data_IF_094894122926
#
_entry.id   IF_094894122926
#
_cell.length_a   1.000
_cell.length_b   1.000
_cell.length_c   1.000
_cell.angle_alpha   90.00
_cell.angle_beta   90.00
_cell.angle_gamma   90.00
#
_symmetry.space_group_name_H-M   'P 1'
#
loop_
_entity.id
_entity.type
_entity.pdbx_description
1 polymer ?
#
# COMPACT_ATOMS: atom_id res chain seq x y z
N UNK A 1 119.68 -39.80 44.75
CA UNK A 1 119.04 -38.56 44.90
C UNK A 1 117.89 -38.40 43.89
N UNK A 2 116.98 -38.95 44.03
CA UNK A 2 115.36 -38.64 43.68
C UNK A 2 114.90 -38.22 42.29
N UNK A 3 114.59 -39.34 41.32
CA UNK A 3 113.15 -39.47 40.89
C UNK A 3 113.18 -38.93 39.87
N UNK A 4 112.58 -39.70 38.76
CA UNK A 4 112.77 -39.42 37.06
C UNK A 4 110.79 -39.59 36.92
N UNK A 5 109.89 -38.67 37.45
CA UNK A 5 108.74 -39.43 36.92
C UNK A 5 108.11 -38.92 35.68
N UNK A 6 107.99 -39.96 34.53
CA UNK A 6 106.84 -40.18 34.18
C UNK A 6 105.94 -38.89 33.71
N UNK A 7 105.45 -38.38 32.29
CA UNK A 7 104.28 -38.06 31.69
C UNK A 7 104.30 -38.57 30.41
N UNK A 8 102.71 -39.75 30.60
CA UNK A 8 102.18 -40.48 29.35
C UNK A 8 100.79 -39.62 28.94
N UNK A 9 100.46 -38.78 28.01
CA UNK A 9 98.43 -39.07 27.40
C UNK A 9 98.74 -38.82 26.05
N UNK A 10 98.49 -39.27 25.30
CA UNK A 10 97.20 -39.05 24.55
C UNK A 10 97.12 -38.01 23.76
N UNK A 11 96.58 -38.03 22.31
CA UNK A 11 96.66 -39.32 21.96
C UNK A 11 94.71 -38.65 20.48
N UNK A 12 95.22 -38.48 19.47
CA UNK A 12 94.30 -37.55 18.98
C UNK A 12 93.25 -36.68 18.75
N UNK A 13 93.63 -36.03 17.64
CA UNK A 13 92.18 -34.92 17.20
C UNK A 13 91.46 -35.62 16.45
N UNK A 14 90.20 -34.69 16.48
CA UNK A 14 89.30 -35.00 15.50
C UNK A 14 88.57 -34.06 14.48
N UNK A 15 88.61 -33.95 13.10
CA UNK A 15 88.31 -33.13 12.29
C UNK A 15 87.02 -32.38 12.11
N UNK A 16 87.32 -31.08 11.99
CA UNK A 16 86.28 -30.17 11.19
C UNK A 16 84.67 -29.68 11.72
N UNK A 17 84.98 -28.50 12.23
CA UNK A 17 83.42 -27.60 11.77
C UNK A 17 82.69 -27.89 10.68
N UNK A 18 81.89 -27.84 10.68
CA UNK A 18 80.68 -27.09 10.24
C UNK A 18 79.32 -26.56 10.87
N UNK A 19 78.84 -25.38 11.53
CA UNK A 19 78.13 -24.81 11.55
C UNK A 19 77.98 -23.57 11.80
N UNK A 20 77.90 -22.80 10.51
CA UNK A 20 77.68 -22.07 9.67
C UNK A 20 75.87 -21.51 10.72
N UNK A 21 76.10 -20.49 11.80
CA UNK A 21 75.03 -20.04 12.17
C UNK A 21 74.20 -19.20 10.94
N UNK A 22 73.07 -18.62 10.73
CA UNK A 22 72.89 -17.42 10.05
C UNK A 22 72.70 -16.15 10.95
N UNK A 23 73.31 -15.19 10.06
CA UNK A 23 72.92 -13.92 11.13
C UNK A 23 71.24 -13.74 11.48
N UNK A 24 71.55 -13.50 12.82
CA UNK A 24 69.64 -12.96 13.39
C UNK A 24 68.78 -11.17 13.10
N UNK A 25 69.53 -11.15 12.11
CA UNK A 25 69.21 -9.87 11.20
C UNK A 25 67.96 -10.58 10.47
N UNK A 26 68.41 -11.70 9.64
CA UNK A 26 66.84 -11.90 8.95
C UNK A 26 65.67 -12.46 9.57
N UNK A 27 65.93 -13.06 10.58
CA UNK A 27 64.90 -13.31 11.31
C UNK A 27 63.62 -12.00 12.06
N UNK A 28 64.37 -10.95 12.37
CA UNK A 28 63.69 -9.42 12.36
C UNK A 28 62.89 -9.59 11.37
N UNK A 29 63.35 -8.93 9.98
CA UNK A 29 62.89 -8.87 8.69
C UNK A 29 61.71 -10.01 8.71
N UNK A 30 61.96 -11.41 8.35
CA UNK A 30 61.20 -12.11 8.30
C UNK A 30 59.64 -12.14 9.14
N UNK A 31 60.02 -12.10 10.41
CA UNK A 31 58.80 -11.58 11.58
C UNK A 31 58.01 -10.15 11.19
N UNK A 32 58.44 -9.30 10.68
CA UNK A 32 57.94 -8.10 10.25
C UNK A 32 56.90 -8.09 8.77
N UNK A 33 57.53 -9.28 7.96
CA UNK A 33 57.00 -9.69 6.93
C UNK A 33 55.58 -9.76 7.49
N UNK A 34 56.13 -11.32 7.87
CA UNK A 34 55.35 -11.94 8.57
C UNK A 34 53.49 -10.82 9.37
N UNK A 35 54.03 -9.99 10.32
CA UNK A 35 53.15 -9.25 10.51
C UNK A 35 52.31 -8.47 9.68
N UNK A 36 52.85 -7.90 8.74
CA UNK A 36 52.50 -7.18 7.32
C UNK A 36 51.60 -7.85 6.74
N UNK A 37 51.83 -8.78 6.47
CA UNK A 37 50.80 -9.84 6.01
C UNK A 37 49.83 -10.52 6.39
N UNK A 38 49.64 -11.01 7.77
CA UNK A 38 48.57 -10.95 8.57
C UNK A 38 47.71 -9.97 8.98
N UNK A 39 48.16 -8.57 8.74
CA UNK A 39 46.96 -7.04 8.75
C UNK A 39 46.57 -6.93 7.77
N UNK A 40 47.49 -6.96 6.47
CA UNK A 40 46.91 -6.97 4.90
C UNK A 40 45.52 -8.02 4.67
N UNK A 41 45.93 -9.54 5.09
CA UNK A 41 45.02 -10.52 5.07
C UNK A 41 43.82 -10.25 6.13
N UNK A 42 43.61 -9.89 7.18
CA UNK A 42 42.79 -9.24 8.16
C UNK A 42 41.74 -8.15 7.33
N UNK A 43 42.73 -7.03 6.99
CA UNK A 43 41.84 -5.97 6.68
C UNK A 43 41.34 -6.74 4.75
N UNK A 44 41.67 -7.29 4.46
CA UNK A 44 40.60 -7.98 2.86
C UNK A 44 39.46 -8.83 3.36
N UNK A 45 39.17 -9.33 4.87
CA UNK A 45 38.28 -10.26 5.09
C UNK A 45 37.19 -9.82 5.43
N UNK A 46 37.41 -8.48 6.59
CA UNK A 46 36.54 -7.01 6.92
C UNK A 46 36.58 -6.41 5.77
N UNK A 47 36.98 -6.38 4.93
CA UNK A 47 36.15 -5.46 3.25
C UNK A 47 35.51 -6.31 2.70
N UNK A 48 35.57 -7.46 3.12
CA UNK A 48 34.79 -8.49 2.08
C UNK A 48 33.55 -8.76 2.94
N UNK A 49 33.65 -8.71 4.08
CA UNK A 49 32.22 -9.15 5.03
C UNK A 49 31.33 -7.73 5.24
N UNK A 50 32.21 -6.83 5.35
CA UNK A 50 31.21 -5.07 5.06
C UNK A 50 30.54 -5.38 3.44
N UNK A 51 31.30 -5.87 2.32
CA UNK A 51 30.73 -5.92 0.96
C UNK A 51 29.15 -6.91 1.39
N UNK A 52 29.91 -8.20 1.69
CA UNK A 52 28.82 -8.76 1.79
C UNK A 52 27.02 -8.24 2.55
N UNK A 53 27.63 -7.53 3.66
CA UNK A 53 26.54 -7.32 4.28
C UNK A 53 25.81 -5.90 3.54
N UNK A 54 26.23 -5.15 2.98
CA UNK A 54 25.89 -4.57 1.80
C UNK A 54 24.95 -4.96 0.54
N UNK A 55 25.51 -6.09 0.33
CA UNK A 55 24.78 -6.85 -0.77
C UNK A 55 23.60 -7.50 -0.31
N UNK A 56 23.65 -8.05 1.20
CA UNK A 56 22.14 -8.39 2.06
C UNK A 56 21.45 -7.57 1.87
N UNK A 57 21.57 -6.04 2.23
CA UNK A 57 20.95 -4.98 2.27
C UNK A 57 20.78 -4.46 1.02
N UNK A 58 21.09 -4.49 -0.12
CA UNK A 58 20.37 -4.69 -1.28
C UNK A 58 19.80 -5.60 -2.15
N UNK A 59 19.22 -6.27 -1.48
CA UNK A 59 18.28 -7.44 -2.04
C UNK A 59 17.09 -6.24 -2.87
N UNK A 60 17.12 -6.40 -3.48
CA UNK A 60 15.98 -5.26 -4.65
C UNK A 60 14.36 -5.65 -4.14
N UNK A 61 14.02 -4.44 -3.41
CA UNK A 61 13.05 -4.42 -3.09
C UNK A 61 11.91 -4.65 -4.32
N UNK A 62 11.62 -6.13 -4.74
CA UNK A 62 10.24 -5.56 -6.02
C UNK A 62 9.02 -5.29 -5.37
N UNK A 63 9.35 -3.82 -5.98
CA UNK A 63 8.62 -2.70 -5.89
C UNK A 63 7.57 -2.55 -7.36
N UNK A 64 6.95 -3.14 -7.45
CA UNK A 64 5.77 -3.49 -9.36
C UNK A 64 6.11 -2.34 -9.82
N UNK A 65 6.61 -2.31 -10.68
CA UNK A 65 6.81 -1.55 -11.76
C UNK A 65 5.16 -0.63 -11.95
N UNK A 66 5.06 0.40 -12.00
CA UNK A 66 4.16 1.47 -11.52
C UNK A 66 2.72 1.07 -12.87
N UNK A 67 3.33 0.19 -14.34
CA UNK A 67 2.66 -0.42 -15.18
C UNK A 67 1.76 -1.47 -14.50
N UNK A 68 2.41 -2.31 -13.75
CA UNK A 68 1.75 -3.43 -13.23
C UNK A 68 1.05 -3.17 -12.40
N UNK A 69 1.05 -2.21 -11.32
CA UNK A 69 0.76 -2.00 -10.17
C UNK A 69 -0.75 -1.14 -11.03
N UNK A 70 -0.86 -0.60 -11.79
CA UNK A 70 -1.82 0.02 -12.03
C UNK A 70 -3.00 -0.98 -12.75
N UNK A 71 -2.07 -1.91 -13.75
CA UNK A 71 -3.36 -3.18 -14.56
C UNK A 71 -3.75 -4.11 -13.06
N UNK A 72 -2.85 -4.15 -12.26
CA UNK A 72 -3.85 -5.12 -11.28
C UNK A 72 -4.70 -4.68 -10.45
N UNK A 73 -4.62 -3.32 -10.17
CA UNK A 73 -5.65 -1.95 -9.89
C UNK A 73 -7.08 -2.38 -10.84
N UNK A 74 -6.57 -2.14 -12.03
CA UNK A 74 -7.81 -2.30 -12.50
C UNK A 74 -8.79 -3.55 -12.47
N UNK A 75 -8.20 -4.66 -12.80
CA UNK A 75 -8.54 -6.15 -12.57
C UNK A 75 -9.40 -6.24 -11.19
N UNK A 76 -8.66 -5.77 -10.27
CA UNK A 76 -9.59 -5.34 -8.48
C UNK A 76 -10.72 -4.69 -8.80
N UNK A 77 -10.39 -3.21 -9.40
CA UNK A 77 -11.85 -3.04 -9.56
C UNK A 77 -12.77 -3.32 -10.67
N UNK A 78 -12.78 -4.24 -11.89
CA UNK A 78 -13.49 -5.20 -12.39
C UNK A 78 -13.90 -6.42 -11.38
N UNK A 79 -13.52 -6.91 -10.36
CA UNK A 79 -13.51 -7.70 -9.33
C UNK A 79 -14.43 -7.00 -8.49
N UNK A 80 -14.17 -5.81 -7.97
CA UNK A 80 -15.55 -4.69 -7.00
C UNK A 80 -16.62 -4.84 -7.69
N UNK A 81 -16.60 -4.61 -8.80
CA UNK A 81 -17.73 -4.34 -9.76
C UNK A 81 -18.67 -5.28 -10.35
N UNK A 82 -17.99 -6.44 -10.18
CA UNK A 82 -18.92 -7.78 -10.62
C UNK A 82 -19.83 -8.23 -9.52
N UNK A 83 -19.95 -7.96 -8.35
CA UNK A 83 -20.53 -7.96 -7.47
C UNK A 83 -21.74 -7.06 -7.36
N UNK A 84 -21.68 -5.84 -8.07
CA UNK A 84 -22.93 -4.49 -8.36
C UNK A 84 -24.09 -5.06 -9.36
N UNK A 85 -25.45 -4.82 -9.27
CA UNK A 85 -26.02 -4.51 -10.33
C UNK A 85 -25.75 -4.06 -11.88
N UNK A 86 -24.86 -2.33 -11.51
CA UNK A 86 -24.54 -1.96 -12.79
C UNK A 86 -23.04 -2.11 -13.21
N UNK A 87 -22.38 -2.83 -13.67
CA UNK A 87 -20.78 -3.08 -13.19
C UNK A 87 -19.92 -2.13 -14.06
N UNK A 88 -20.60 -1.63 -15.63
CA UNK A 88 -20.01 -0.76 -16.69
C UNK A 88 -20.47 0.55 -15.47
N UNK A 89 -21.84 0.60 -15.08
CA UNK A 89 -21.84 2.25 -14.54
C UNK A 89 -20.11 2.21 -12.96
N UNK A 90 -20.66 1.40 -12.55
CA UNK A 90 -19.31 1.14 -11.21
C UNK A 90 -18.25 1.07 -12.15
N UNK A 91 -17.75 0.24 -12.96
CA UNK A 91 -16.12 0.83 -13.40
C UNK A 91 -15.69 2.41 -13.47
N UNK A 92 -17.15 3.05 -14.64
CA UNK A 92 -16.87 4.31 -15.18
C UNK A 92 -16.98 5.23 -14.13
N UNK A 93 -17.22 4.53 -13.10
CA UNK A 93 -17.49 5.71 -11.37
C UNK A 93 -16.65 5.94 -10.97
N UNK A 94 -15.65 4.87 -10.72
CA UNK A 94 -14.82 4.78 -9.86
C UNK A 94 -13.12 4.72 -10.59
N UNK A 95 -12.94 4.51 -11.63
CA UNK A 95 -11.69 4.52 -12.67
C UNK A 95 -10.95 5.31 -12.91
N UNK A 96 -11.72 7.19 -12.70
CA UNK A 96 -11.34 8.33 -12.94
C UNK A 96 -10.80 8.58 -11.40
N UNK A 97 -11.19 8.34 -10.38
CA UNK A 97 -10.82 8.78 -9.17
C UNK A 97 -10.31 7.93 -8.47
N UNK A 98 -9.78 6.48 -9.35
CA UNK A 98 -8.63 5.67 -8.47
C UNK A 98 -7.12 6.03 -8.75
N UNK A 99 -6.27 7.20 -8.43
CA UNK A 99 -5.65 7.85 -8.63
C UNK A 99 -5.02 7.95 -7.17
N UNK A 100 -3.77 7.79 -6.26
CA UNK A 100 -3.02 6.27 -7.23
C UNK A 100 -3.90 5.23 -7.07
N UNK A 101 -3.58 4.24 -7.77
CA UNK A 101 -4.19 2.77 -7.89
C UNK A 101 -4.58 2.22 -7.05
N UNK A 102 -5.54 1.42 -6.50
CA UNK A 102 -5.56 1.12 -5.07
C UNK A 102 -5.81 -0.34 -5.40
N UNK A 103 -6.07 -1.16 -4.48
CA UNK A 103 -5.72 -2.83 -4.37
C UNK A 103 -6.95 -3.24 -2.96
N UNK A 104 -7.18 -2.33 -2.57
CA UNK A 104 -8.49 -2.71 -0.89
C UNK A 104 -9.71 -2.36 -1.38
N UNK A 105 -10.36 -3.32 -0.78
CA UNK A 105 -11.75 -3.25 -1.54
C UNK A 105 -12.54 -1.79 -0.18
N UNK A 106 -11.97 -1.77 0.56
CA UNK A 106 -12.38 -0.71 1.41
C UNK A 106 -11.85 0.98 0.67
N UNK A 107 -11.09 1.09 0.18
CA UNK A 107 -10.50 2.12 -0.95
C UNK A 107 -11.76 2.02 -2.02
N UNK A 108 -12.27 0.95 -2.69
CA UNK A 108 -12.98 1.22 -3.62
C UNK A 108 -14.27 1.17 -3.19
N UNK A 109 -14.74 0.60 -2.23
CA UNK A 109 -16.16 1.14 -1.52
C UNK A 109 -16.18 2.91 -1.47
N UNK A 110 -14.80 3.18 -0.50
CA UNK A 110 -14.47 5.11 -0.36
C UNK A 110 -14.92 5.82 -1.13
N UNK A 111 -14.12 5.26 -2.82
CA UNK A 111 -14.25 5.37 -4.07
C UNK A 111 -15.29 5.41 -4.77
N UNK A 112 -16.87 4.44 -4.69
CA UNK A 112 -17.61 4.30 -5.19
C UNK A 112 -18.59 5.36 -4.27
N UNK A 113 -18.36 5.69 -2.97
CA UNK A 113 -19.67 6.41 -2.27
C UNK A 113 -18.59 8.06 -2.38
N UNK A 114 -17.65 8.18 -2.90
CA UNK A 114 -17.20 9.90 -3.39
C UNK A 114 -17.64 9.90 -4.34
N UNK A 115 -17.61 8.96 -5.28
CA UNK A 115 -18.13 9.02 -6.69
C UNK A 115 -19.84 9.91 -6.50
N UNK A 116 -20.67 8.98 -5.61
CA UNK A 116 -22.05 9.04 -5.21
C UNK A 116 -22.25 10.80 -4.58
N UNK A 117 -21.35 11.13 -4.37
CA UNK A 117 -21.31 12.30 -3.61
C UNK A 117 -21.18 13.69 -4.49
N UNK A 118 -20.10 13.05 -5.71
CA UNK A 118 -19.92 14.56 -6.37
C UNK A 118 -21.05 14.33 -7.63
N UNK A 119 -22.06 13.14 -7.89
CA UNK A 119 -22.95 13.21 -8.82
C UNK A 119 -24.33 13.51 -7.86
N UNK A 120 -24.30 13.58 -6.48
CA UNK A 120 -25.87 14.23 -6.13
C UNK A 120 -25.42 15.72 -5.98
N UNK A 121 -24.35 16.05 -5.68
CA UNK A 121 -23.49 17.61 -5.42
C UNK A 121 -23.68 18.05 -6.96
N UNK A 122 -23.82 17.35 -7.76
CA UNK A 122 -23.84 18.12 -9.52
C UNK A 122 -24.60 18.09 -9.55
N UNK A 123 -25.75 17.18 -9.27
CA UNK A 123 -27.54 17.62 -9.82
C UNK A 123 -28.24 18.90 -8.73
N UNK A 124 -27.86 18.43 -7.41
CA UNK A 124 -28.27 19.92 -6.43
C UNK A 124 -28.21 20.95 -6.80
N UNK A 125 -26.61 20.92 -7.70
CA UNK A 125 -26.48 22.71 -8.40
C UNK A 125 -27.03 22.79 -9.46
N UNK A 126 -27.73 22.08 -10.52
CA UNK A 126 -28.54 22.10 -11.34
C UNK A 126 -30.44 22.66 -11.24
N UNK A 127 -30.35 22.82 -9.50
CA UNK A 127 -31.72 22.74 -9.25
C UNK A 127 -31.71 24.24 -8.93
N UNK A 128 -30.29 24.82 -8.40
CA UNK A 128 -30.15 25.71 -7.29
C UNK A 128 -30.27 27.09 -8.68
N UNK A 129 -31.18 26.95 -9.22
CA UNK A 129 -31.26 28.78 -10.08
C UNK A 129 -32.13 29.76 -9.44
N UNK A 130 -31.71 30.98 -9.39
CA UNK A 130 -32.26 32.20 -8.28
C UNK A 130 -33.92 32.13 -9.11
N UNK A 131 -34.41 31.79 -10.16
CA UNK A 131 -35.68 31.87 -11.29
C UNK A 131 -36.25 30.11 -11.04
N UNK A 132 -35.78 29.53 -10.00
CA UNK A 132 -36.40 28.16 -9.56
C UNK A 132 -37.83 28.06 -8.90
N UNK A 133 -38.64 27.69 -9.77
CA UNK A 133 -39.67 27.02 -9.08
C UNK A 133 -39.99 26.94 -7.76
N UNK A 134 -40.81 26.65 -6.79
CA UNK A 134 -41.10 26.04 -5.46
C UNK A 134 -40.55 24.42 -5.31
N UNK A 135 -41.50 23.39 -6.12
CA UNK A 135 -40.71 22.46 -6.73
C UNK A 135 -39.42 22.15 -6.80
N UNK A 136 -38.84 22.59 -7.53
CA UNK A 136 -37.48 22.69 -7.66
C UNK A 136 -36.48 22.99 -5.80
N UNK A 137 -37.00 23.81 -5.87
CA UNK A 137 -36.50 24.30 -4.21
C UNK A 137 -36.64 23.17 -3.02
N UNK A 138 -37.75 22.84 -3.31
CA UNK A 138 -38.19 21.31 -2.10
C UNK A 138 -37.44 20.40 -3.15
N UNK A 139 -36.64 19.88 -4.09
CA UNK A 139 -36.36 19.05 -4.40
C UNK A 139 -34.59 19.17 -4.22
N UNK A 140 -34.42 20.41 -4.49
CA UNK A 140 -32.85 20.96 -3.89
C UNK A 140 -32.90 20.49 -2.78
N UNK A 141 -33.37 20.57 -1.69
CA UNK A 141 -33.73 20.23 -0.41
C UNK A 141 -33.13 18.97 0.37
N UNK A 142 -34.09 18.63 -1.00
CA UNK A 142 -33.68 16.37 -0.45
C UNK A 142 -32.82 16.16 -0.86
N UNK A 143 -32.02 17.16 -1.92
CA UNK A 143 -30.82 16.21 -2.66
C UNK A 143 -29.43 17.30 -1.93
N UNK A 144 -29.60 18.27 -0.92
CA UNK A 144 -28.81 18.34 0.01
C UNK A 144 -29.02 17.37 1.26
N UNK A 145 -30.06 16.98 1.68
CA UNK A 145 -29.94 15.90 2.60
C UNK A 145 -29.45 14.59 1.92
N UNK A 146 -29.72 14.12 0.60
CA UNK A 146 -28.95 13.43 0.48
C UNK A 146 -27.68 13.09 0.41
N UNK A 147 -26.79 14.48 -0.52
CA UNK A 147 -25.53 14.72 0.02
C UNK A 147 -24.68 14.35 1.32
N UNK A 148 -25.68 15.42 2.51
CA UNK A 148 -25.17 15.35 3.95
C UNK A 148 -25.23 13.88 4.48
N UNK A 149 -25.71 13.07 3.68
CA UNK A 149 -26.36 11.45 4.36
C UNK A 149 -24.67 10.54 3.39
N UNK A 150 -24.65 10.82 2.50
CA UNK A 150 -22.92 9.93 1.78
C UNK A 150 -22.28 10.99 2.61
N UNK A 151 -22.13 12.16 2.91
CA UNK A 151 -20.85 12.51 3.53
C UNK A 151 -20.73 12.07 4.71
N UNK A 152 -21.96 11.66 5.81
CA UNK A 152 -21.38 11.21 6.65
C UNK A 152 -21.53 9.83 6.84
N UNK A 153 -21.76 8.86 5.52
CA UNK A 153 -21.27 7.78 5.26
C UNK A 153 -19.66 7.91 5.02
N UNK A 154 -19.32 8.43 4.28
CA UNK A 154 -17.55 8.98 4.31
C UNK A 154 -17.18 9.15 5.33
N UNK A 155 -17.29 9.81 6.18
CA UNK A 155 -17.09 10.26 7.65
C UNK A 155 -16.56 9.02 8.45
N UNK A 156 -17.97 8.22 8.63
CA UNK A 156 -18.15 6.73 9.38
C UNK A 156 -16.88 6.12 9.32
N UNK A 157 -16.51 5.86 7.85
CA UNK A 157 -15.50 4.91 7.92
C UNK A 157 -13.63 5.74 7.90
N UNK A 158 -13.84 6.96 8.38
CA UNK A 158 -12.60 7.80 8.27
C UNK A 158 -12.42 7.48 9.96
N UNK A 159 -11.49 6.04 10.24
CA UNK A 159 -11.36 5.75 11.90
C UNK A 159 -10.09 6.00 12.09
N UNK A 160 -9.86 6.61 13.62
CA UNK A 160 -8.99 6.85 14.35
C UNK A 160 -8.10 5.49 14.44
N UNK A 161 -6.98 5.55 14.46
CA UNK A 161 -5.79 4.50 15.30
C UNK A 161 -6.46 3.49 16.33
N UNK A 162 -6.59 2.31 15.83
CA UNK A 162 -7.36 1.14 16.70
C UNK A 162 -8.69 1.27 17.12
N UNK A 163 -9.08 1.97 16.18
CA UNK A 163 -10.69 1.75 15.67
C UNK A 163 -10.90 0.87 14.60
N UNK A 164 -12.46 0.01 14.17
CA UNK A 164 -12.39 -0.65 13.21
C UNK A 164 -13.34 0.09 12.47
N UNK A 165 -12.68 0.18 10.78
CA UNK A 165 -13.42 1.02 9.91
C UNK A 165 -15.31 0.06 9.55
N UNK A 166 -15.08 -1.29 9.69
CA UNK A 166 -15.94 -1.77 9.51
C UNK A 166 -16.91 -2.92 10.84
N UNK A 167 -17.56 -2.35 11.54
CA UNK A 167 -18.67 -3.09 12.53
C UNK A 167 -20.09 -3.08 12.13
N UNK A 168 -20.49 -4.16 12.69
CA UNK A 168 -21.83 -4.34 11.89
C UNK A 168 -22.74 -3.23 12.25
N UNK A 169 -22.68 -2.05 13.27
CA UNK A 169 -23.68 -0.90 13.49
C UNK A 169 -22.49 -0.16 12.48
N UNK A 170 -21.92 -0.24 12.10
CA UNK A 170 -21.62 1.32 10.86
C UNK A 170 -22.01 0.49 9.71
N UNK A 171 -22.09 -0.68 9.24
CA UNK A 171 -22.40 -1.42 8.41
C UNK A 171 -23.84 -0.79 8.25
N UNK A 172 -24.39 -1.02 9.36
CA UNK A 172 -26.18 -0.75 9.06
C UNK A 172 -26.43 0.77 9.11
N UNK A 173 -25.54 1.62 9.99
CA UNK A 173 -25.74 2.92 9.27
C UNK A 173 -25.35 3.18 7.97
N UNK A 174 -24.25 2.84 7.66
CA UNK A 174 -24.09 2.88 6.28
C UNK A 174 -24.77 2.65 5.28
N UNK A 175 -25.83 1.11 5.10
CA UNK A 175 -26.63 1.01 4.39
C UNK A 175 -27.92 1.70 4.62
N UNK A 176 -28.46 2.55 5.99
CA UNK A 176 -29.31 3.10 6.03
C UNK A 176 -29.56 4.48 5.14
N UNK A 177 -28.07 5.36 5.56
CA UNK A 177 -28.26 6.87 4.79
C UNK A 177 -27.94 6.19 3.21
N UNK A 178 -27.19 5.62 2.96
CA UNK A 178 -27.16 5.75 1.65
C UNK A 178 -28.82 5.09 0.52
N UNK A 179 -29.40 4.60 1.43
CA UNK A 179 -30.29 4.14 1.22
C UNK A 179 -31.61 5.35 1.09
N UNK A 180 -31.21 5.95 2.32
CA UNK A 180 -32.08 7.41 2.41
C UNK A 180 -31.76 8.00 1.49
N UNK A 181 -30.84 8.16 0.88
CA UNK A 181 -30.24 9.27 0.12
C UNK A 181 -30.25 9.07 -1.57
N UNK A 182 -31.16 7.71 -1.66
CA UNK A 182 -32.01 7.28 -2.49
C UNK A 182 -32.88 7.42 -2.58
N UNK A 183 -33.78 7.66 -1.41
CA UNK A 183 -35.13 7.45 -1.36
C UNK A 183 -35.91 9.19 -1.77
N UNK A 184 -34.87 9.60 -0.80
CA UNK A 184 -34.92 11.80 -1.26
C UNK A 184 -34.62 11.55 -2.70
N UNK A 185 -33.73 11.14 -3.53
CA UNK A 185 -33.50 11.60 -5.12
C UNK A 185 -35.31 10.99 -5.75
N UNK A 186 -35.79 10.38 -5.36
CA UNK A 186 -36.86 9.44 -5.79
C UNK A 186 -38.03 10.62 -5.44
N UNK A 187 -38.20 10.71 -4.21
CA UNK A 187 -39.26 11.83 -3.44
C UNK A 187 -39.00 12.99 -4.03
N UNK A 188 -37.50 13.32 -4.69
CA UNK A 188 -38.11 14.73 -5.82
C UNK A 188 -38.31 14.60 -7.00
N UNK A 189 -38.18 13.20 -7.30
CA UNK A 189 -38.81 13.04 -9.28
C UNK A 189 -39.90 12.92 -8.81
N UNK A 190 -40.95 12.13 -7.83
CA UNK A 190 -41.97 12.38 -7.63
C UNK A 190 -42.63 13.78 -7.19
N UNK A 191 -42.14 14.90 -6.54
CA UNK A 191 -42.88 15.84 -6.46
C UNK A 191 -42.81 16.98 -7.76
N UNK A 192 -41.60 16.70 -8.90
CA UNK A 192 -41.36 17.65 -9.86
C UNK A 192 -42.20 16.80 -11.02
N UNK A 193 -42.59 15.58 -11.10
CA UNK A 193 -43.28 14.97 -11.94
C UNK A 193 -44.87 15.17 -11.84
N UNK A 194 -45.13 16.17 -10.52
CA UNK A 194 -46.41 16.66 -10.48
C UNK A 194 -46.77 18.09 -11.06
N UNK A 195 -45.43 18.56 -11.38
CA UNK A 195 -45.71 19.66 -12.06
C UNK A 195 -45.43 19.36 -13.59
N UNK A 196 -45.78 18.93 -14.60
CA UNK A 196 -45.89 18.76 -15.75
C UNK A 196 -44.84 18.84 -16.85
N UNK A 197 -43.70 18.95 -16.05
CA UNK A 197 -42.92 20.17 -17.27
C UNK A 197 -41.77 18.98 -18.24
N UNK A 198 -41.67 18.87 -19.18
CA UNK A 198 -41.16 18.35 -20.11
C UNK A 198 -39.78 18.69 -19.72
N UNK A 199 -39.15 19.46 -19.07
CA UNK A 199 -37.54 19.29 -18.66
C UNK A 199 -37.11 18.32 -17.63
N UNK A 200 -37.99 17.70 -17.14
CA UNK A 200 -37.83 16.72 -15.88
C UNK A 200 -37.36 15.20 -16.39
N UNK A 201 -37.36 15.12 -18.07
CA UNK A 201 -36.65 14.06 -18.27
C UNK A 201 -35.52 13.86 -18.92
N UNK A 202 -34.19 14.48 -18.52
CA UNK A 202 -33.28 15.25 -18.74
C UNK A 202 -32.83 14.58 -17.61
N UNK A 203 -33.43 15.40 -16.24
CA UNK A 203 -32.84 15.35 -15.16
C UNK A 203 -33.37 13.81 -14.49
N UNK A 204 -34.11 13.40 -14.56
CA UNK A 204 -34.37 11.97 -14.65
C UNK A 204 -33.76 10.85 -14.58
N UNK A 205 -33.01 11.03 -16.14
CA UNK A 205 -31.99 10.22 -16.26
C UNK A 205 -31.06 10.43 -15.61
N UNK A 206 -30.50 11.34 -15.73
CA UNK A 206 -29.35 12.09 -14.57
C UNK A 206 -29.29 11.32 -13.06
N UNK A 207 -30.71 11.59 -12.13
CA UNK A 207 -31.24 11.13 -10.95
C UNK A 207 -31.15 9.26 -10.97
N UNK A 208 -31.56 8.88 -12.18
CA UNK A 208 -31.62 7.27 -12.51
C UNK A 208 -29.47 7.13 -12.57
N UNK A 209 -29.19 7.99 -13.37
CA UNK A 209 -27.81 7.33 -12.63
C UNK A 209 -27.00 7.36 -11.52
N UNK A 210 -27.29 8.59 -11.24
CA UNK A 210 -27.08 8.96 -9.32
C UNK A 210 -27.56 7.76 -8.64
N UNK A 211 -28.91 7.17 -9.16
CA UNK A 211 -29.22 6.32 -7.90
C UNK A 211 -28.29 4.81 -8.75
N UNK A 212 -27.96 4.40 -9.63
CA UNK A 212 -27.03 3.75 -9.85
C UNK A 212 -25.61 3.30 -9.06
N UNK A 213 -25.25 4.81 -9.06
CA UNK A 213 -23.44 4.70 -8.46
C UNK A 213 -23.83 4.42 -6.53
N UNK A 214 -24.99 4.84 -5.88
CA UNK A 214 -25.44 4.84 -4.58
C UNK A 214 -25.48 2.90 -4.74
N UNK A 215 -26.10 2.77 -5.75
CA UNK A 215 -26.74 1.03 -5.61
C UNK A 215 -25.41 0.19 -5.87
N UNK A 216 -24.58 0.33 -6.62
CA UNK A 216 -23.17 -0.17 -6.72
C UNK A 216 -22.87 -0.01 -5.60
N UNK A 217 -22.65 1.43 -4.79
CA UNK A 217 -21.82 1.57 -3.66
C UNK A 217 -22.25 0.42 -2.43
N UNK A 218 -23.91 0.35 -2.31
CA UNK A 218 -24.83 -0.43 -1.46
C UNK A 218 -24.37 -1.84 -1.91
N UNK A 219 -24.28 -2.62 -3.06
CA UNK A 219 -23.79 -3.95 -3.35
C UNK A 219 -22.34 -4.10 -3.03
N UNK A 220 -21.50 -3.27 -3.17
CA UNK A 220 -19.78 -3.43 -2.62
C UNK A 220 -20.13 -3.55 -1.10
N UNK A 221 -20.83 -2.77 -0.67
CA UNK A 221 -20.93 -2.74 1.20
C UNK A 221 -21.20 -3.76 1.70
N UNK A 222 -22.16 -4.48 0.97
CA UNK A 222 -23.17 -5.85 1.26
C UNK A 222 -22.10 -6.88 0.83
N UNK A 223 -21.43 -6.79 -0.07
CA UNK A 223 -20.48 -7.60 -0.35
C UNK A 223 -18.82 -7.74 0.38
N UNK A 224 -18.93 -6.55 1.04
CA UNK A 224 -17.15 -6.49 1.32
C UNK A 224 -16.58 -7.01 1.98
N UNK A 225 -17.18 -8.51 2.72
CA UNK A 225 -16.61 -9.04 3.41
C UNK A 225 -15.87 -10.30 2.21
N UNK A 226 -16.94 -10.14 1.50
CA UNK A 226 -16.41 -11.42 -0.11
C UNK A 226 -15.31 -10.97 -0.50
N UNK A 227 -15.51 -9.65 -0.73
CA UNK A 227 -14.41 -8.69 -1.45
C UNK A 227 -12.88 -8.81 -0.92
N UNK A 228 -12.74 -8.47 0.48
CA UNK A 228 -11.80 -8.88 1.36
C UNK A 228 -11.13 -10.46 0.89
N UNK A 229 -12.20 -11.72 1.18
CA UNK A 229 -11.58 -12.89 1.11
C UNK A 229 -11.12 -12.95 -0.15
N UNK A 230 -11.49 -12.68 -1.24
CA UNK A 230 -11.40 -12.57 -2.91
C UNK A 230 -9.95 -11.94 -3.24
N UNK A 231 -9.26 -11.21 -2.25
CA UNK A 231 -8.39 -10.06 -2.77
C UNK A 231 -7.36 -10.82 -1.44
N UNK A 232 -7.43 -11.75 -0.67
CA UNK A 232 -6.44 -12.10 0.69
C UNK A 232 -6.29 -11.26 1.98
N UNK A 233 -6.92 -10.93 1.38
CA UNK A 233 -6.89 -9.83 2.93
C UNK A 233 -7.80 -9.92 4.24
N UNK A 234 -7.53 -9.26 5.09
CA UNK A 234 -8.33 -9.21 6.62
C UNK A 234 -9.42 -8.15 6.51
N UNK A 235 -10.85 -7.63 7.11
CA UNK A 235 -11.23 -7.08 7.47
C UNK A 235 -11.28 -6.15 8.61
N UNK A 236 -11.07 -4.87 8.45
CA UNK A 236 -10.31 -3.98 9.46
C UNK A 236 -11.80 -3.28 10.26
#
# INVERSE_FOLDING_TARGET
>A
MESINVIKGYGKVNPLDDHSNPPANHRRRRSRIIAVSLVVFLTLIIAALIAALIHESATESDEPEPSQLASNSAEHLKTVCSVTRYPDSCFSSISPLNSPPSNNPLSFFNLSLHASVLEVSSLKNLLTVPTAEPAMKDCAELFDDAASQLQRSAELICVGSGEKALTEMKISDLQTWISAAMTDQETCLDGLAETGSSALDEFKLKVQKSQEYMSNTLAILNNIQSLFDKFGLTMP
#
